data_IF_317795052688
#
_entry.id   IF_317795052688
#
_cell.length_a   1.000
_cell.length_b   1.000
_cell.length_c   1.000
_cell.angle_alpha   90.00
_cell.angle_beta   90.00
_cell.angle_gamma   90.00
#
_symmetry.space_group_name_H-M   'P 1'
#
loop_
_entity.id
_entity.type
_entity.pdbx_description
1 polymer ?
#
# COMPACT_ATOMS: atom_id res chain seq x y z
N UNK A 1 18.43 6.72 -2.62
CA UNK A 1 18.26 7.25 -1.25
C UNK A 1 18.25 6.72 0.07
N UNK A 2 18.93 7.10 0.72
CA UNK A 2 19.99 6.40 1.96
C UNK A 2 19.04 6.49 3.13
N UNK A 3 19.58 5.73 4.00
CA UNK A 3 19.09 5.70 5.27
C UNK A 3 18.92 6.88 6.24
N UNK A 4 19.64 7.53 6.71
CA UNK A 4 19.46 9.17 6.94
C UNK A 4 18.32 10.07 5.84
N UNK A 5 18.13 10.02 4.80
CA UNK A 5 16.97 10.70 3.79
C UNK A 5 16.04 9.79 4.20
N UNK A 6 15.15 8.54 4.21
CA UNK A 6 14.09 7.71 4.41
C UNK A 6 13.51 7.31 5.87
N UNK A 7 14.84 8.18 7.15
CA UNK A 7 14.66 8.83 8.72
C UNK A 7 13.91 9.65 8.26
N UNK A 8 14.24 10.99 7.58
CA UNK A 8 13.65 12.38 7.53
C UNK A 8 12.32 11.98 6.79
N UNK A 9 12.49 11.25 5.66
CA UNK A 9 10.74 10.84 5.27
C UNK A 9 9.76 10.65 6.22
N UNK A 10 10.27 9.66 7.29
CA UNK A 10 9.23 8.95 8.12
C UNK A 10 9.23 10.33 9.32
N UNK A 11 10.11 11.02 9.24
CA UNK A 11 9.80 11.98 10.10
C UNK A 11 9.27 13.13 10.05
N UNK A 12 9.37 13.44 8.64
CA UNK A 12 8.55 14.46 8.01
C UNK A 12 6.54 13.91 7.54
N UNK A 13 6.51 12.40 7.49
CA UNK A 13 5.33 12.01 7.69
C UNK A 13 4.53 12.28 9.06
N UNK A 14 4.74 11.80 9.87
CA UNK A 14 4.79 12.12 11.41
C UNK A 14 4.14 13.24 11.69
N UNK A 15 5.18 14.41 11.32
CA UNK A 15 5.20 15.83 11.43
C UNK A 15 3.23 15.85 10.65
N UNK A 16 3.53 15.70 9.32
CA UNK A 16 2.32 15.69 8.41
C UNK A 16 1.10 15.43 9.59
N UNK A 17 1.33 13.97 9.65
CA UNK A 17 0.04 13.36 10.26
C UNK A 17 -0.35 14.18 11.80
N UNK A 18 0.40 14.92 12.29
CA UNK A 18 0.13 15.77 13.45
C UNK A 18 -0.55 16.81 13.09
N UNK A 19 0.06 17.59 11.96
CA UNK A 19 -0.52 18.90 11.48
C UNK A 19 -1.77 18.78 10.75
N UNK A 20 -2.02 17.70 10.32
CA UNK A 20 -3.65 17.52 9.56
C UNK A 20 -4.54 16.07 10.71
N UNK A 21 -4.16 16.08 11.60
CA UNK A 21 -4.61 15.06 12.63
C UNK A 21 -5.90 14.97 12.26
N UNK A 22 -6.67 16.07 12.45
CA UNK A 22 -8.68 15.60 11.58
C UNK A 22 -8.80 15.00 10.39
N UNK A 23 -7.86 15.21 9.62
CA UNK A 23 -7.96 14.64 8.28
C UNK A 23 -7.51 13.28 8.38
N UNK A 24 -6.43 12.95 9.10
CA UNK A 24 -5.65 11.53 9.06
C UNK A 24 -6.89 10.81 10.04
N UNK A 25 -7.20 11.25 11.20
CA UNK A 25 -8.63 10.75 12.04
C UNK A 25 -9.37 10.26 11.01
N UNK A 26 -10.51 11.38 10.84
CA UNK A 26 -11.21 11.31 9.97
C UNK A 26 -11.41 10.37 8.30
N UNK A 27 -10.08 10.55 7.87
CA UNK A 27 -9.95 9.52 6.68
C UNK A 27 -9.89 8.06 7.13
N UNK A 28 -8.84 8.01 8.19
CA UNK A 28 -9.06 6.49 9.15
C UNK A 28 -10.38 5.88 9.60
N UNK A 29 -10.78 6.66 9.68
CA UNK A 29 -12.24 6.50 10.17
C UNK A 29 -13.27 6.25 9.19
N UNK A 30 -13.16 6.88 8.04
CA UNK A 30 -13.90 6.83 6.96
C UNK A 30 -13.66 5.33 6.13
N UNK A 31 -12.24 4.88 6.35
CA UNK A 31 -11.55 4.09 5.04
C UNK A 31 -12.24 2.48 6.30
N UNK A 32 -12.06 2.52 7.65
CA UNK A 32 -12.47 1.75 8.56
C UNK A 32 -14.20 1.44 8.05
N UNK A 33 -14.53 1.82 8.61
CA UNK A 33 -16.31 1.75 8.23
C UNK A 33 -16.24 1.47 6.99
N UNK A 34 -15.46 1.73 6.00
CA UNK A 34 -16.12 1.76 4.21
C UNK A 34 -16.01 0.14 4.00
N UNK A 35 -14.17 0.14 4.36
CA UNK A 35 -13.52 -1.14 4.12
C UNK A 35 -13.88 -2.40 5.08
N UNK A 36 -14.68 -1.93 5.94
CA UNK A 36 -14.79 -3.55 7.24
C UNK A 36 -16.87 -3.92 7.10
N UNK A 37 -16.97 -2.58 6.39
CA UNK A 37 -18.47 -2.58 6.92
C UNK A 37 -19.17 -3.94 6.06
N UNK A 38 -18.80 -4.93 4.46
CA UNK A 38 -19.20 -5.83 4.37
C UNK A 38 -18.72 -7.09 5.24
N UNK A 39 -18.27 -7.44 5.70
CA UNK A 39 -17.53 -8.17 6.37
C UNK A 39 -18.10 -8.28 7.75
N UNK A 40 -18.45 -7.40 8.18
CA UNK A 40 -18.59 -6.98 9.87
C UNK A 40 -20.22 -6.89 10.00
N UNK A 41 -21.19 -6.69 8.75
CA UNK A 41 -22.32 -6.98 8.54
C UNK A 41 -22.37 -8.58 8.36
N UNK A 42 -21.51 -9.37 7.57
CA UNK A 42 -21.74 -10.25 7.68
C UNK A 42 -21.00 -11.24 9.12
N UNK A 43 -20.65 -10.66 9.87
CA UNK A 43 -20.19 -11.58 11.26
C UNK A 43 -21.29 -10.89 12.14
N UNK A 44 -22.08 -10.09 12.11
CA UNK A 44 -22.99 -9.61 13.24
C UNK A 44 -24.26 -10.10 12.88
N UNK A 45 -24.71 -10.03 11.88
CA UNK A 45 -25.43 -11.08 11.25
C UNK A 45 -25.87 -12.27 10.38
N UNK A 46 -24.90 -13.29 11.02
CA UNK A 46 -24.61 -14.37 10.17
C UNK A 46 -25.81 -15.17 9.89
N UNK A 47 -25.16 -15.78 8.30
CA UNK A 47 -26.14 -16.64 7.78
C UNK A 47 -25.78 -17.98 7.11
N UNK A 48 -27.01 -19.07 7.23
CA UNK A 48 -25.77 -20.55 6.59
C UNK A 48 -26.28 -20.36 5.04
N UNK A 49 -26.54 -19.41 4.77
CA UNK A 49 -26.36 -19.52 2.82
C UNK A 49 -24.63 -18.48 2.82
N UNK A 50 -24.22 -20.07 1.80
CA UNK A 50 -22.64 -19.47 1.22
C UNK A 50 -23.01 -18.46 0.46
N UNK A 51 -23.36 -18.36 -0.48
CA UNK A 51 -23.71 -17.02 -1.26
C UNK A 51 -23.69 -16.05 -1.02
N UNK A 52 -24.19 -15.76 0.28
CA UNK A 52 -24.21 -14.64 1.04
C UNK A 52 -22.72 -14.27 1.86
N UNK A 53 -22.12 -15.65 2.31
CA UNK A 53 -20.61 -15.18 2.39
C UNK A 53 -19.28 -15.03 1.73
N UNK A 54 -20.01 -15.54 0.13
CA UNK A 54 -18.76 -15.02 -0.81
C UNK A 54 -19.30 -13.83 -1.08
N UNK A 55 -20.37 -13.30 -1.28
CA UNK A 55 -20.64 -11.84 -1.68
C UNK A 55 -20.10 -10.95 -0.77
N UNK A 56 -20.15 -11.02 0.86
CA UNK A 56 -19.38 -10.16 1.76
C UNK A 56 -18.03 -10.49 1.70
N UNK A 57 -17.37 -11.22 1.18
CA UNK A 57 -15.96 -11.76 0.98
C UNK A 57 -15.41 -10.86 -0.38
N UNK A 58 -16.45 -10.94 -1.55
CA UNK A 58 -16.42 -10.20 -2.60
C UNK A 58 -16.11 -8.78 -2.32
N UNK A 59 -17.33 -8.16 -1.67
CA UNK A 59 -18.06 -6.70 -1.28
C UNK A 59 -16.73 -6.06 -0.15
N UNK A 60 -16.23 -7.06 0.01
CA UNK A 60 -15.21 -6.74 1.14
C UNK A 60 -13.84 -6.31 0.80
N UNK A 61 -13.54 -7.25 -0.49
CA UNK A 61 -12.18 -6.65 -1.35
C UNK A 61 -12.41 -5.34 -2.10
N UNK A 62 -13.55 -5.24 -2.53
CA UNK A 62 -14.20 -4.28 -3.89
C UNK A 62 -14.48 -2.87 -2.66
N UNK A 63 -14.52 -2.47 -1.25
CA UNK A 63 -14.63 -1.94 -0.63
C UNK A 63 -13.45 -1.76 0.45
N UNK A 64 -12.51 -2.57 0.49
CA UNK A 64 -11.38 -2.19 0.97
C UNK A 64 -10.48 -1.99 0.18
N UNK A 65 -10.06 -1.90 -1.74
CA UNK A 65 -9.55 -1.64 -2.70
C UNK A 65 -10.39 -0.10 -2.92
N UNK A 66 -11.17 0.02 -2.84
CA UNK A 66 -11.69 1.52 -3.22
C UNK A 66 -11.38 2.66 -2.19
N UNK A 67 -11.52 2.07 -0.69
CA UNK A 67 -11.04 2.87 0.60
C UNK A 67 -9.58 3.23 0.27
N UNK A 68 -8.73 2.42 -0.05
CA UNK A 68 -7.54 2.86 -0.12
C UNK A 68 -6.78 3.38 -0.50
N UNK A 69 -7.59 3.29 -1.77
CA UNK A 69 -7.49 4.26 -3.38
C UNK A 69 -7.70 5.99 -2.99
N UNK A 70 -8.97 5.95 -2.56
CA UNK A 70 -9.75 7.30 -1.83
C UNK A 70 -9.01 7.56 -0.10
N UNK A 71 -8.05 7.29 0.36
CA UNK A 71 -7.03 7.31 0.99
C UNK A 71 -5.64 8.32 0.44
N UNK A 72 -5.16 7.45 -0.53
CA UNK A 72 -3.97 7.69 -1.04
C UNK A 72 -4.43 9.22 -2.21
N UNK A 73 -5.68 9.15 -2.83
CA UNK A 73 -6.18 10.20 -3.51
C UNK A 73 -5.95 11.66 -2.37
N UNK A 74 -6.91 11.40 -0.81
CA UNK A 74 -6.67 12.10 -0.04
C UNK A 74 -5.25 13.07 0.05
N UNK A 75 -4.28 11.92 0.16
CA UNK A 75 -3.32 12.65 1.22
C UNK A 75 -2.30 12.84 0.21
N UNK A 76 -2.07 12.38 -1.34
CA UNK A 76 -1.78 13.28 -2.41
C UNK A 76 -2.19 14.85 -2.53
N UNK A 77 -3.43 15.20 -2.27
CA UNK A 77 -4.12 16.03 -2.91
C UNK A 77 -3.10 17.25 -1.80
N UNK A 78 -3.34 16.35 -0.52
CA UNK A 78 -2.99 17.27 1.30
C UNK A 78 -1.83 17.62 0.64
N UNK A 79 -0.86 16.33 0.60
CA UNK A 79 0.36 17.05 0.29
C UNK A 79 1.01 17.90 -0.77
N UNK A 80 0.15 18.15 -1.64
CA UNK A 80 -0.07 19.26 -2.74
C UNK A 80 -0.21 20.66 -2.35
N UNK A 81 -1.16 20.30 -1.11
CA UNK A 81 -1.82 22.14 -0.42
C UNK A 81 -2.81 22.04 -1.41
N UNK A 82 -3.57 21.15 -1.55
CA UNK A 82 -5.31 21.38 -2.53
C UNK A 82 -6.24 20.57 -1.33
N UNK A 83 -6.86 21.86 -1.59
CA UNK A 83 -8.46 21.67 -0.33
C UNK A 83 -8.47 20.79 -1.06
N UNK A 84 -8.90 19.71 0.59
CA UNK A 84 -9.58 18.48 0.70
C UNK A 84 -11.02 18.87 1.26
N UNK A 85 -12.19 18.34 0.68
CA UNK A 85 -13.56 18.14 0.71
C UNK A 85 -13.96 16.70 1.56
N UNK A 86 -14.93 16.66 2.25
CA UNK A 86 -15.69 15.26 2.02
C UNK A 86 -15.88 14.71 1.29
N UNK A 87 -16.16 15.22 0.04
CA UNK A 87 -16.64 14.56 -1.33
C UNK A 87 -15.07 13.83 -1.93
N UNK A 88 -14.24 13.95 -1.50
CA UNK A 88 -12.90 13.84 -2.10
C UNK A 88 -13.06 12.29 -1.78
N UNK A 89 -13.28 11.78 -1.08
CA UNK A 89 -13.23 10.41 -0.47
C UNK A 89 -14.00 9.58 -1.35
N UNK A 90 -15.32 9.88 -1.93
CA UNK A 90 -15.87 9.19 -2.83
C UNK A 90 -15.73 9.50 -4.23
N UNK A 91 -14.82 10.39 -4.28
CA UNK A 91 -14.49 11.10 -5.75
C UNK A 91 -13.25 10.06 -5.76
N UNK A 92 -12.39 10.02 -4.83
CA UNK A 92 -11.01 8.84 -4.95
C UNK A 92 -11.78 7.38 -4.94
N UNK A 93 -12.30 7.16 -4.36
CA UNK A 93 -13.26 5.64 -4.48
C UNK A 93 -13.87 5.64 -5.45
N UNK A 94 -14.68 6.07 -6.27
CA UNK A 94 -15.30 5.83 -7.85
C UNK A 94 -14.26 5.65 -8.63
N UNK A 95 -12.98 6.83 -8.52
CA UNK A 95 -12.10 6.85 -9.73
C UNK A 95 -10.93 5.52 -8.99
N UNK A 96 -10.70 4.86 -8.30
CA UNK A 96 -10.05 3.71 -7.85
C UNK A 96 -10.62 2.37 -7.85
N UNK A 97 -11.44 2.22 -7.45
CA UNK A 97 -12.26 0.99 -7.51
C UNK A 97 -12.41 0.02 -8.17
N UNK A 98 -12.22 -0.05 -9.06
CA UNK A 98 -12.16 -0.65 -10.53
C UNK A 98 -10.60 -1.16 -10.56
N UNK A 99 -9.96 -0.11 -10.70
CA UNK A 99 -8.55 -0.61 -10.93
C UNK A 99 -7.47 -1.75 -9.76
N UNK A 100 -8.48 -0.65 -8.70
CA UNK A 100 -7.48 -1.21 -6.68
C UNK A 100 -8.01 -2.82 -6.69
N UNK A 101 -9.73 -2.89 -7.62
CA UNK A 101 -10.11 -3.70 -6.92
C UNK A 101 -9.05 -5.54 -7.48
N UNK A 102 -8.64 -4.82 -9.35
CA UNK A 102 -7.94 -5.63 -10.12
C UNK A 102 -6.86 -5.92 -9.47
N UNK A 103 -5.97 -4.84 -8.86
CA UNK A 103 -4.43 -5.27 -8.37
C UNK A 103 -4.88 -5.96 -7.18
N UNK A 104 -5.48 -5.72 -6.01
CA UNK A 104 -6.11 -6.43 -4.79
C UNK A 104 -5.83 -7.90 -4.98
N UNK A 105 -6.92 -7.66 -6.11
CA UNK A 105 -7.34 -9.65 -6.69
C UNK A 105 -5.80 -10.13 -7.17
N UNK A 106 -5.17 -9.48 -7.99
CA UNK A 106 -4.00 -10.16 -8.37
C UNK A 106 -2.72 -10.24 -7.20
N UNK A 107 -2.71 -9.45 -6.32
CA UNK A 107 -1.81 -9.24 -5.28
C UNK A 107 -2.50 -10.46 -3.78
N UNK A 108 -3.33 -11.24 -4.08
CA UNK A 108 -4.26 -11.74 -3.42
C UNK A 108 -3.75 -13.09 -3.63
N UNK A 109 -3.70 -13.37 -5.47
CA UNK A 109 -3.24 -14.33 -5.99
C UNK A 109 -1.83 -14.32 -5.86
N UNK A 110 -1.07 -13.58 -5.99
CA UNK A 110 0.40 -13.93 -5.95
C UNK A 110 0.76 -14.34 -4.30
N UNK A 111 0.49 -13.57 -3.44
CA UNK A 111 0.60 -14.62 -1.92
C UNK A 111 0.26 -15.54 -2.03
N UNK A 112 -0.83 -16.21 -2.31
CA UNK A 112 -1.54 -17.45 -2.42
C UNK A 112 -1.06 -18.34 -3.16
N UNK A 113 -0.52 -18.24 -4.32
CA UNK A 113 0.88 -19.19 -5.11
C UNK A 113 1.78 -19.01 -4.12
N UNK A 114 2.29 -18.18 -3.55
CA UNK A 114 3.68 -18.20 -2.81
C UNK A 114 3.69 -19.15 -1.33
N UNK A 115 2.07 -19.00 -1.04
CA UNK A 115 2.17 -19.51 0.40
C UNK A 115 1.67 -21.46 0.15
N UNK A 116 1.32 -21.43 -1.03
CA UNK A 116 1.27 -23.08 -1.67
C UNK A 116 2.58 -23.64 -1.75
N UNK A 117 3.69 -22.64 -2.75
CA UNK A 117 4.26 -23.40 -2.63
C UNK A 117 4.97 -23.37 -1.43
N UNK A 118 5.09 -22.61 -0.09
CA UNK A 118 5.95 -22.53 0.63
C UNK A 118 5.13 -23.96 1.42
N UNK A 119 3.82 -24.33 1.25
CA UNK A 119 3.78 -25.15 2.19
C UNK A 119 3.80 -26.70 1.42
N UNK A 120 3.96 -26.67 0.14
CA UNK A 120 4.50 -27.85 -0.69
C UNK A 120 5.87 -28.15 -0.12
N UNK A 121 6.36 -26.75 -0.27
CA UNK A 121 8.44 -27.31 -0.07
C UNK A 121 8.36 -27.75 1.47
N UNK A 122 7.14 -27.32 2.05
CA UNK A 122 7.68 -28.24 3.92
C UNK A 122 7.23 -29.71 3.96
N UNK A 123 6.08 -30.40 3.14
CA UNK A 123 5.01 -31.01 2.98
C UNK A 123 6.72 -32.06 2.32
N UNK A 124 7.56 -31.89 1.34
CA UNK A 124 8.36 -32.61 0.80
C UNK A 124 10.15 -32.09 1.34
N UNK A 125 10.35 -32.66 2.78
CA UNK A 125 11.51 -32.68 3.49
C UNK A 125 12.88 -32.89 2.30
N UNK A 126 13.54 -32.41 1.44
CA UNK A 126 14.63 -32.29 0.95
C UNK A 126 15.74 -31.08 0.74
N UNK A 127 16.94 -31.48 0.61
CA UNK A 127 17.25 -30.08 0.95
C UNK A 127 17.19 -28.91 0.06
N UNK A 128 16.67 -29.50 -1.17
CA UNK A 128 16.45 -28.75 -2.64
C UNK A 128 15.14 -28.05 -2.15
N UNK A 129 14.22 -28.60 -1.41
CA UNK A 129 12.83 -27.94 -1.10
C UNK A 129 12.82 -26.83 -0.02
N UNK A 130 13.93 -27.41 1.08
CA UNK A 130 14.20 -26.43 1.81
C UNK A 130 15.01 -24.97 1.66
N UNK A 131 15.64 -25.06 0.59
CA UNK A 131 16.54 -23.84 -0.59
C UNK A 131 15.46 -22.79 -1.09
N UNK A 132 14.24 -23.85 -1.54
CA UNK A 132 13.38 -23.27 -2.58
C UNK A 132 12.36 -22.49 -1.52
N UNK A 133 11.97 -23.10 -0.30
CA UNK A 133 11.03 -22.85 0.58
C UNK A 133 11.69 -21.08 1.27
N UNK A 134 12.74 -20.88 1.56
CA UNK A 134 13.83 -19.80 1.32
C UNK A 134 13.43 -18.58 0.33
N UNK A 135 13.54 -19.12 -1.23
CA UNK A 135 13.45 -18.05 -2.27
C UNK A 135 12.02 -17.57 -2.32
N UNK A 136 10.93 -18.92 -1.86
CA UNK A 136 9.40 -18.42 -1.94
C UNK A 136 8.96 -17.36 -0.88
N UNK A 137 9.68 -17.37 0.32
CA UNK A 137 9.82 -16.44 1.22
C UNK A 137 10.15 -15.12 1.03
N UNK A 138 11.49 -14.96 0.45
CA UNK A 138 11.48 -13.99 -0.50
C UNK A 138 10.90 -13.28 -1.18
N UNK A 139 10.20 -14.51 -1.90
CA UNK A 139 9.18 -13.64 -3.10
C UNK A 139 7.71 -13.13 -2.23
N UNK A 140 8.04 -13.52 -1.22
CA UNK A 140 6.76 -13.03 -0.48
C UNK A 140 7.17 -11.28 0.27
N UNK A 141 8.31 -11.28 0.79
CA UNK A 141 9.08 -10.10 1.56
C UNK A 141 8.85 -8.95 -0.02
N UNK A 142 9.49 -9.70 -1.24
CA UNK A 142 9.52 -8.98 -2.30
C UNK A 142 8.22 -8.42 -2.43
N UNK A 143 7.06 -9.13 -2.76
CA UNK A 143 5.64 -8.69 -3.25
C UNK A 143 5.05 -7.55 -2.10
N UNK A 144 4.95 -7.63 -1.16
CA UNK A 144 4.90 -6.86 0.04
C UNK A 144 5.29 -5.62 -0.15
N UNK A 145 6.38 -5.71 -0.50
CA UNK A 145 7.23 -4.43 -0.11
C UNK A 145 6.60 -3.60 -1.91
N UNK A 146 6.31 -4.45 -2.57
CA UNK A 146 5.75 -3.85 -4.24
C UNK A 146 4.45 -3.59 -4.13
N UNK A 147 3.72 -4.06 -2.98
CA UNK A 147 2.37 -3.83 -2.14
C UNK A 147 2.20 -1.81 -1.78
N UNK A 148 3.42 -1.97 -1.15
CA UNK A 148 3.46 -0.35 -0.74
C UNK A 148 3.36 0.76 -1.52
N UNK A 149 3.87 0.33 -3.28
CA UNK A 149 4.32 1.35 -3.97
C UNK A 149 3.04 1.38 -5.15
N UNK A 150 2.41 0.04 -5.30
CA UNK A 150 1.00 0.35 -6.77
C UNK A 150 0.13 1.24 -6.37
N UNK A 151 -0.63 1.49 -4.86
CA UNK A 151 -1.26 2.22 -4.59
C UNK A 151 -1.51 3.66 -5.03
N UNK A 152 0.22 4.31 -4.63
CA UNK A 152 0.49 5.57 -4.60
C UNK A 152 0.78 6.07 -6.00
N UNK A 153 1.55 4.84 -6.94
CA UNK A 153 2.10 5.62 -8.31
C UNK A 153 0.28 5.01 -9.16
N UNK A 154 -0.42 4.25 -9.03
CA UNK A 154 -1.62 4.45 -9.26
C UNK A 154 -2.48 5.85 -9.10
N UNK A 155 -2.51 6.02 -7.90
CA UNK A 155 -3.04 7.69 -7.60
C UNK A 155 -2.40 8.60 -8.28
N UNK A 156 -1.29 8.67 -7.86
CA UNK A 156 -0.08 10.08 -8.64
C UNK A 156 0.15 10.21 -10.31
N UNK A 157 0.12 9.08 -10.97
CA UNK A 157 0.37 8.70 -12.12
C UNK A 157 -1.02 8.83 -13.15
N UNK A 158 -2.27 8.15 -12.30
CA UNK A 158 -3.36 7.35 -12.77
C UNK A 158 -2.96 6.36 -14.23
N UNK A 159 -2.16 5.47 -14.14
CA UNK A 159 -1.34 5.09 -14.71
C UNK A 159 -2.87 3.77 -14.64
N UNK A 160 -1.83 2.59 -16.09
CA UNK A 160 -3.36 1.29 -16.43
C UNK A 160 -2.28 0.41 -15.25
N UNK A 161 -2.96 -0.86 -14.92
CA UNK A 161 -2.80 -1.61 -13.69
C UNK A 161 -1.42 -2.26 -13.82
N UNK A 162 -0.80 -3.30 -15.73
CA UNK A 162 0.29 -3.27 -15.56
C UNK A 162 1.66 -2.35 -15.49
N UNK A 163 1.40 -1.04 -15.97
CA UNK A 163 2.47 -0.24 -15.82
C UNK A 163 2.63 0.02 -14.28
N UNK A 164 1.48 0.03 -13.60
CA UNK A 164 1.82 0.42 -11.68
C UNK A 164 2.64 -0.91 -11.29
N UNK A 165 2.48 -1.76 -11.73
CA UNK A 165 3.43 -3.20 -11.23
C UNK A 165 4.08 -3.10 -11.93
N UNK A 166 4.58 -2.61 -13.29
CA UNK A 166 6.04 -2.12 -13.95
C UNK A 166 7.01 -1.43 -12.82
N UNK A 167 5.86 -0.39 -13.18
CA UNK A 167 6.72 0.78 -12.32
C UNK A 167 6.99 0.33 -10.26
N UNK A 168 6.18 -0.16 -9.40
CA UNK A 168 6.52 -0.49 -8.30
C UNK A 168 7.50 -1.62 -8.60
N UNK A 169 7.79 -2.83 -9.55
CA UNK A 169 8.65 -3.67 -9.43
C UNK A 169 10.24 -3.05 -9.79
N UNK A 170 10.30 -2.27 -10.64
CA UNK A 170 11.60 -1.28 -11.15
C UNK A 170 11.94 -0.31 -10.16
N UNK A 171 10.90 0.48 -9.26
CA UNK A 171 11.60 1.25 -8.31
C UNK A 171 12.29 0.73 -6.87
N UNK A 172 11.39 -0.54 -6.87
CA UNK A 172 11.60 -1.74 -5.54
C UNK A 172 13.41 -2.06 -5.94
N UNK A 173 13.28 -3.01 -6.98
CA UNK A 173 14.80 -3.56 -7.44
C UNK A 173 15.60 -2.13 -7.40
N UNK A 174 15.74 -0.97 -8.30
CA UNK A 174 16.90 -0.27 -8.30
C UNK A 174 16.92 1.24 -7.06
N UNK A 175 15.79 1.14 -5.56
CA UNK A 175 16.01 0.97 -4.69
C UNK A 175 15.95 -0.39 -3.66
N UNK A 176 16.55 -1.16 -3.00
CA UNK A 176 16.34 -2.21 -2.29
C UNK A 176 16.15 -1.63 -1.05
N UNK A 177 17.34 -0.63 -0.79
CA UNK A 177 17.72 -0.13 0.93
C UNK A 177 16.59 0.20 1.23
N UNK A 178 16.13 1.41 0.31
CA UNK A 178 14.62 2.40 0.52
C UNK A 178 13.71 2.09 0.47
N UNK A 179 12.85 0.79 -0.11
CA UNK A 179 12.18 0.14 -0.05
C UNK A 179 11.99 -0.95 0.87
N UNK A 180 13.30 -1.73 1.29
CA UNK A 180 13.55 -2.09 2.57
C UNK A 180 13.01 -1.46 4.07
N UNK A 181 13.80 -0.05 3.83
CA UNK A 181 13.76 0.36 5.16
C UNK A 181 11.49 1.32 4.84
N UNK A 182 11.13 1.71 3.85
CA UNK A 182 9.80 1.66 3.85
C UNK A 182 8.78 0.68 4.64
N UNK A 183 9.56 -0.38 4.27
CA UNK A 183 8.73 -2.07 4.66
C UNK A 183 9.02 -2.49 5.78
N UNK A 184 9.95 -2.16 6.58
CA UNK A 184 10.62 -2.10 8.68
C UNK A 184 9.49 -0.88 9.07
N UNK A 185 9.29 0.35 8.46
CA UNK A 185 8.80 1.60 8.88
C UNK A 185 6.84 1.44 8.94
N UNK A 186 7.11 0.85 7.70
CA UNK A 186 5.39 0.21 7.68
C UNK A 186 4.66 -0.91 8.86
N UNK A 187 5.99 -1.87 8.52
CA UNK A 187 5.73 -3.08 9.77
C UNK A 187 5.53 -2.80 11.14
N UNK A 188 6.55 -2.14 11.72
CA UNK A 188 6.81 -0.95 12.65
C UNK A 188 4.94 -0.38 13.33
N UNK A 189 4.79 0.52 12.11
CA UNK A 189 3.64 1.08 12.74
C UNK A 189 2.36 -0.28 12.53
N UNK A 190 2.27 -1.35 12.13
CA UNK A 190 1.59 -2.16 12.00
C UNK A 190 1.73 -3.12 13.17
N UNK A 191 2.89 -3.21 13.72
CA UNK A 191 3.06 -4.22 14.74
C UNK A 191 2.71 -3.07 15.92
N UNK A 192 3.03 -1.89 16.22
CA UNK A 192 2.59 -1.39 17.08
C UNK A 192 1.16 -0.53 17.16
N UNK A 193 0.63 -0.60 16.29
CA UNK A 193 -1.04 -0.89 16.15
C UNK A 193 -1.61 -1.64 17.13
N UNK A 194 -1.08 -3.16 16.53
CA UNK A 194 -1.50 -4.12 16.72
C UNK A 194 -1.47 -4.64 18.15
N UNK A 195 -0.31 -4.35 18.84
CA UNK A 195 0.67 -4.89 20.47
C UNK A 195 0.30 -3.87 21.17
N UNK A 196 0.33 -2.21 21.01
CA UNK A 196 0.59 -1.39 22.17
C UNK A 196 -0.89 -0.08 22.71
N UNK A 197 -1.97 -0.29 21.36
CA UNK A 197 -3.02 0.81 21.84
C UNK A 197 -4.54 0.16 21.99
N UNK A 198 -5.13 -0.88 21.20
CA UNK A 198 -5.80 -1.15 20.59
C UNK A 198 -7.01 -0.64 19.70
N UNK A 199 -7.98 -0.78 19.23
CA UNK A 199 -8.60 -0.56 18.07
C UNK A 199 -8.44 0.97 17.86
N UNK A 200 -8.24 2.14 18.94
CA UNK A 200 -8.13 3.47 18.15
C UNK A 200 -6.73 3.73 17.57
N UNK A 201 -5.90 2.93 17.90
CA UNK A 201 -4.76 3.33 17.01
C UNK A 201 -4.60 2.53 15.49
N UNK A 202 -5.63 1.61 15.38
CA UNK A 202 -5.99 1.10 14.35
C UNK A 202 -6.41 1.93 13.35
N UNK A 203 -7.12 3.06 14.10
CA UNK A 203 -7.90 4.24 13.54
C UNK A 203 -7.35 5.31 12.74
N UNK A 204 -5.46 4.59 13.03
CA UNK A 204 -4.47 5.72 12.91
C UNK A 204 -3.85 5.19 11.60
N UNK A 205 -3.64 3.68 11.53
CA UNK A 205 -2.71 3.15 10.64
C UNK A 205 -2.59 3.61 9.28
N UNK A 206 -3.52 3.01 8.76
CA UNK A 206 -3.92 2.98 7.81
C UNK A 206 -3.58 5.21 6.61
N UNK A 207 -4.44 5.60 7.27
CA UNK A 207 -4.37 7.01 6.91
C UNK A 207 -2.34 7.57 7.04
N UNK A 208 -2.08 6.84 8.24
CA UNK A 208 -0.60 7.44 8.25
C UNK A 208 0.59 6.69 7.27
N UNK A 209 0.21 5.69 7.02
CA UNK A 209 1.05 4.60 6.07
C UNK A 209 0.51 5.35 4.77
N UNK A 210 -0.67 5.63 4.32
CA UNK A 210 -1.02 6.51 3.38
C UNK A 210 0.04 7.66 2.70
N UNK A 211 0.27 8.47 4.15
CA UNK A 211 1.05 9.96 3.73
C UNK A 211 2.29 9.31 3.85
N UNK A 212 3.00 8.16 4.47
CA UNK A 212 4.07 7.15 4.27
C UNK A 212 4.90 7.26 2.84
N UNK A 213 3.64 6.42 2.30
CA UNK A 213 4.32 5.85 1.22
C UNK A 213 3.96 7.04 0.15
N UNK A 214 3.10 7.70 0.19
CA UNK A 214 2.87 8.94 -0.71
C UNK A 214 4.35 9.78 -0.65
N UNK A 215 4.70 10.30 0.21
CA UNK A 215 5.97 10.65 0.75
C UNK A 215 7.05 9.96 0.39
N UNK A 216 7.12 8.96 0.71
CA UNK A 216 8.09 7.57 -0.41
C UNK A 216 8.50 7.97 -1.53
N UNK A 217 6.99 7.82 -2.23
CA UNK A 217 7.41 7.77 -3.38
C UNK A 217 7.07 8.85 -4.57
N UNK A 218 7.18 10.08 -3.68
CA UNK A 218 7.50 11.37 -4.33
C UNK A 218 8.72 11.21 -4.26
N UNK A 219 9.59 11.01 -3.39
CA UNK A 219 11.12 11.17 -2.71
C UNK A 219 11.51 10.66 -4.20
N UNK A 220 11.52 9.19 -4.05
CA UNK A 220 12.02 8.31 -4.96
C UNK A 220 11.69 9.34 -6.40
N UNK A 221 10.45 9.64 -6.53
CA UNK A 221 10.49 9.82 -8.23
C UNK A 221 11.14 11.07 -8.60
N UNK A 222 11.46 11.99 -7.43
CA UNK A 222 12.24 13.27 -7.53
C UNK A 222 13.69 13.10 -7.89
N UNK A 223 13.93 11.77 -7.55
CA UNK A 223 15.51 11.26 -7.84
C UNK A 223 15.38 11.16 -8.92
N UNK A 224 14.94 9.98 -9.85
CA UNK A 224 14.89 9.81 -11.45
C UNK A 224 14.66 11.31 -12.08
N UNK A 225 13.44 12.47 -11.16
CA UNK A 225 13.43 12.98 -12.22
C UNK A 225 14.60 14.15 -12.57
N UNK A 226 15.57 14.48 -11.21
CA UNK A 226 16.78 15.04 -11.32
C UNK A 226 17.63 14.32 -12.45
N UNK A 227 17.90 12.96 -12.35
CA UNK A 227 18.65 12.21 -13.20
C UNK A 227 18.54 12.62 -14.31
N UNK A 228 17.04 12.21 -14.91
CA UNK A 228 17.07 12.82 -16.12
C UNK A 228 17.15 13.93 -16.73
N UNK A 229 17.56 15.01 -15.97
CA UNK A 229 17.28 16.32 -16.64
C UNK A 229 19.11 16.39 -16.59
N UNK A 230 19.78 16.36 -15.46
CA UNK A 230 21.15 16.02 -15.71
C UNK A 230 21.79 15.04 -16.63
N UNK A 231 21.19 14.31 -17.06
CA UNK A 231 21.27 13.40 -18.64
C UNK A 231 21.08 14.44 -19.99
N UNK A 232 19.92 14.94 -19.75
CA UNK A 232 19.57 15.63 -21.20
C UNK A 232 20.41 16.95 -21.14
N UNK A 233 21.11 17.46 -19.72
CA UNK A 233 21.88 18.90 -20.16
C UNK A 233 23.16 18.57 -20.35
N UNK A 234 23.76 16.95 -19.83
CA UNK A 234 24.88 16.62 -20.53
C UNK A 234 25.28 16.36 -22.42
N UNK A 235 23.87 15.80 -22.97
CA UNK A 235 23.97 15.47 -24.24
C UNK A 235 23.93 16.89 -24.84
N UNK A 236 23.30 17.70 -24.32
CA UNK A 236 22.96 19.37 -25.21
C UNK A 236 24.02 19.82 -25.20
N UNK A 237 25.51 19.84 -24.32
CA UNK A 237 26.63 20.29 -24.04
C UNK A 237 27.64 19.71 -25.16
N UNK A 238 27.23 18.45 -25.73
CA UNK A 238 28.25 18.23 -26.90
C UNK A 238 27.93 18.34 -28.06
#
# INVERSE_FOLDING_TARGET
MGFGQSWRVFVRAIRTSYEHLAKVLLGNATWFIVSLSPFLLFIYFPTENYLIFLLSIILSIITFSGSTGALQYIFHKTLKGEEVSARCFWDGFKKHVFKGSIIVFVIILGFSVLAFNILFSRANPSTFFLVLSGFWFWGILYLFVLTQLIFPILVQENVGIREAFKRAALLTLDNPLASAMLLIMSLSVIVLSMVAVGVPFLVFSASFLSILQNYFYTELKVKYLIAAEVEQGEDKRE
#
